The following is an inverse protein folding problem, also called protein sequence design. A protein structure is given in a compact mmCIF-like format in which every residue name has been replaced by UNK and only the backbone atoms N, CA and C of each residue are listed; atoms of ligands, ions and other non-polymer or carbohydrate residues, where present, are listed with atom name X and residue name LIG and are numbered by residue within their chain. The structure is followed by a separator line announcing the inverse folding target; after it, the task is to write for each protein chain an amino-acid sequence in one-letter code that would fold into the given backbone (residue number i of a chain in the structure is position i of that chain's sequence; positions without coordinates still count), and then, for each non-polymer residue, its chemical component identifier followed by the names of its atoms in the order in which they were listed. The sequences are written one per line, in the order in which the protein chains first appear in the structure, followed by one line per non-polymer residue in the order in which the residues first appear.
data_IF_008038795782
#
_entry.id   IF_008038795782
#
_cell.length_a   1.000
_cell.length_b   1.000
_cell.length_c   1.000
_cell.angle_alpha   90.00
_cell.angle_beta   90.00
_cell.angle_gamma   90.00
#
_symmetry.space_group_name_H-M   'P 1'
#
loop_
_entity.id
_entity.type
_entity.pdbx_description
1 polymer ?
#
# COMPACT_ATOMS: atom_id res chain seq x y z
N UNK A 1 47.62 -23.15 -16.88
CA UNK A 1 48.10 -22.46 -18.34
C UNK A 1 47.13 -22.42 -19.66
N UNK A 2 46.46 -21.16 -19.57
CA UNK A 2 46.16 -20.01 -19.42
C UNK A 2 45.32 -19.05 -19.02
N UNK A 3 45.65 -18.91 -17.72
CA UNK A 3 44.46 -17.35 -17.06
C UNK A 3 44.38 -16.78 -18.46
N UNK A 4 43.07 -15.82 -18.33
CA UNK A 4 43.23 -15.00 -19.14
C UNK A 4 42.83 -14.04 -18.31
N UNK A 5 44.03 -13.02 -18.01
CA UNK A 5 44.06 -11.56 -16.97
C UNK A 5 43.52 -10.49 -17.76
N UNK A 6 42.01 -10.47 -17.49
CA UNK A 6 41.36 -9.66 -17.89
C UNK A 6 42.01 -8.23 -16.79
N UNK A 7 42.64 -7.28 -17.76
CA UNK A 7 43.38 -6.13 -17.15
C UNK A 7 41.84 -4.78 -16.76
N UNK A 8 41.95 -4.62 -15.46
CA UNK A 8 40.78 -2.83 -15.24
C UNK A 8 40.12 -3.70 -13.73
N UNK A 9 40.15 -4.44 -12.96
CA UNK A 9 40.12 -4.69 -11.42
C UNK A 9 40.04 -3.46 -10.68
N UNK A 10 39.36 -2.63 -10.63
CA UNK A 10 39.13 -1.72 -9.59
C UNK A 10 38.18 -1.99 -9.06
N UNK A 11 38.06 -2.10 -7.29
CA UNK A 11 37.14 -2.24 -6.36
C UNK A 11 35.76 -3.16 -6.43
N UNK A 12 36.12 -3.94 -7.70
CA UNK A 12 34.75 -5.04 -7.61
C UNK A 12 33.77 -4.50 -8.30
N UNK A 13 33.61 -3.16 -9.08
CA UNK A 13 32.88 -2.68 -9.81
C UNK A 13 32.84 -3.11 -11.13
N UNK A 14 31.83 -3.41 -11.66
CA UNK A 14 31.92 -4.00 -13.40
C UNK A 14 30.71 -3.23 -14.28
N UNK A 15 31.25 -2.66 -15.31
CA UNK A 15 30.40 -2.24 -16.39
C UNK A 15 29.05 -2.71 -16.46
N UNK A 16 27.72 -1.78 -17.06
CA UNK A 16 26.36 -2.63 -16.81
C UNK A 16 26.25 -3.38 -18.13
N UNK A 17 27.20 -3.25 -19.00
CA UNK A 17 26.96 -4.45 -19.69
C UNK A 17 27.56 -5.77 -19.35
N UNK A 18 28.85 -5.52 -18.62
CA UNK A 18 29.10 -7.06 -17.76
C UNK A 18 28.07 -7.43 -17.07
N UNK A 19 27.30 -6.51 -16.04
CA UNK A 19 26.29 -6.49 -15.04
C UNK A 19 24.84 -7.37 -15.68
N UNK A 20 24.89 -7.08 -17.10
CA UNK A 20 24.01 -7.48 -17.92
C UNK A 20 24.22 -8.87 -17.77
N UNK A 21 25.69 -9.34 -18.36
CA UNK A 21 26.19 -10.87 -18.69
C UNK A 21 25.40 -11.79 -17.62
N UNK A 22 26.42 -11.07 -16.51
CA UNK A 22 26.68 -11.56 -15.33
C UNK A 22 25.15 -11.84 -14.90
N UNK A 23 24.14 -11.07 -14.98
CA UNK A 23 22.74 -11.53 -14.58
C UNK A 23 21.53 -12.49 -15.17
N UNK A 24 21.94 -12.53 -16.86
CA UNK A 24 21.33 -13.38 -17.06
C UNK A 24 22.33 -15.13 -17.01
N UNK A 25 23.46 -15.27 -16.97
CA UNK A 25 24.44 -15.82 -16.64
C UNK A 25 23.85 -16.90 -14.96
N UNK A 26 23.85 -15.85 -14.37
CA UNK A 26 23.64 -16.33 -12.82
C UNK A 26 21.96 -16.79 -12.69
N UNK A 27 21.09 -15.96 -13.71
CA UNK A 27 19.54 -16.64 -13.32
C UNK A 27 18.84 -17.52 -14.25
N UNK A 28 19.97 -17.73 -14.98
CA UNK A 28 19.64 -19.28 -16.11
C UNK A 28 18.46 -20.22 -15.58
N UNK A 29 18.62 -20.61 -14.97
CA UNK A 29 18.15 -21.65 -13.97
C UNK A 29 17.00 -20.80 -13.00
N UNK A 30 16.79 -19.92 -13.40
CA UNK A 30 15.36 -19.11 -12.33
C UNK A 30 14.08 -19.67 -12.47
N UNK A 31 13.22 -20.07 -11.72
CA UNK A 31 11.95 -20.17 -11.84
C UNK A 31 11.09 -18.97 -12.13
N UNK A 32 11.76 -18.06 -12.16
CA UNK A 32 11.14 -16.68 -12.46
C UNK A 32 11.51 -16.01 -14.31
N UNK A 33 11.40 -15.64 -14.90
CA UNK A 33 11.84 -15.12 -15.99
C UNK A 33 12.57 -13.94 -15.94
N UNK A 34 13.78 -13.97 -16.53
CA UNK A 34 14.31 -12.67 -15.74
C UNK A 34 15.06 -12.22 -17.52
N UNK A 35 15.15 -11.31 -17.64
CA UNK A 35 15.28 -10.41 -18.81
C UNK A 35 16.62 -9.89 -19.16
N UNK A 36 16.94 -10.02 -20.24
CA UNK A 36 18.44 -9.35 -20.53
C UNK A 36 18.35 -8.00 -20.90
N UNK A 37 19.58 -7.11 -20.53
CA UNK A 37 19.82 -5.42 -20.68
C UNK A 37 18.62 -5.22 -19.30
N UNK A 38 18.93 -5.63 -18.18
CA UNK A 38 18.30 -5.38 -16.98
C UNK A 38 19.08 -4.54 -16.72
N UNK A 39 20.10 -3.70 -17.12
CA UNK A 39 20.76 -2.55 -16.26
C UNK A 39 21.07 -1.63 -17.78
N UNK A 40 20.95 -2.30 -19.20
CA UNK A 40 20.92 -1.00 -20.50
C UNK A 40 19.85 -0.90 -20.79
N UNK A 41 19.00 -1.59 -20.60
CA UNK A 41 17.42 -1.50 -21.37
C UNK A 41 16.64 -0.40 -20.58
N UNK A 42 15.81 0.06 -21.02
CA UNK A 42 14.48 0.48 -19.99
C UNK A 42 13.51 -0.94 -19.54
N UNK A 43 13.07 -0.34 -18.38
CA UNK A 43 12.80 0.83 -17.58
C UNK A 43 14.47 0.82 -16.58
N UNK A 44 15.19 0.54 -17.01
CA UNK A 44 16.50 0.85 -15.92
C UNK A 44 16.89 2.12 -16.07
N UNK A 45 17.18 3.37 -15.09
CA UNK A 45 17.63 4.44 -15.17
C UNK A 45 18.70 4.39 -14.60
N UNK A 46 20.29 3.75 -14.87
CA UNK A 46 20.93 4.07 -14.23
C UNK A 46 21.49 5.15 -14.07
N UNK A 47 21.09 6.11 -14.76
CA UNK A 47 21.74 7.51 -14.70
C UNK A 47 20.58 8.17 -13.55
N UNK A 48 20.29 7.58 -12.58
CA UNK A 48 19.12 8.08 -11.75
C UNK A 48 19.35 7.35 -10.39
N UNK A 49 20.98 6.57 -10.26
CA UNK A 49 21.77 6.26 -9.28
C UNK A 49 21.72 4.54 -9.16
N UNK A 50 20.62 4.62 -9.11
CA UNK A 50 20.24 2.57 -9.30
C UNK A 50 19.29 2.07 -10.29
N UNK A 51 19.69 0.48 -9.84
CA UNK A 51 18.81 -0.24 -10.93
C UNK A 51 18.09 -0.94 -10.01
N UNK A 52 16.85 -2.02 -10.15
CA UNK A 52 16.00 -2.82 -9.28
C UNK A 52 16.32 -3.95 -10.05
N UNK A 53 16.65 -5.15 -9.34
CA UNK A 53 16.67 -6.36 -9.35
C UNK A 53 16.02 -7.36 -8.86
N UNK A 54 14.41 -7.52 -8.69
CA UNK A 54 13.72 -8.50 -8.13
C UNK A 54 13.53 -7.43 -6.92
N UNK A 55 13.53 -7.97 -5.41
CA UNK A 55 13.21 -6.97 -4.38
C UNK A 55 14.69 -6.00 -4.14
N UNK A 56 15.52 -5.66 -4.79
CA UNK A 56 17.15 -5.65 -4.70
C UNK A 56 17.66 -4.65 -5.08
N UNK A 57 18.20 -3.59 -4.34
CA UNK A 57 18.48 -2.01 -5.01
C UNK A 57 19.43 -2.33 -5.08
N UNK A 58 20.19 -2.09 -6.56
CA UNK A 58 21.77 -1.51 -6.87
C UNK A 58 22.03 -0.56 -7.39
N UNK A 59 22.77 -0.05 -6.50
CA UNK A 59 23.13 1.22 -6.34
C UNK A 59 24.47 1.37 -7.50
N UNK A 60 24.26 2.89 -8.34
CA UNK A 60 25.00 2.59 -9.53
C UNK A 60 26.10 3.85 -9.22
N UNK A 61 27.10 3.44 -9.50
CA UNK A 61 28.46 4.49 -9.45
C UNK A 61 28.70 4.76 -10.28
N UNK A 62 29.38 6.34 -10.68
CA UNK A 62 30.11 6.88 -12.11
C UNK A 62 31.32 6.48 -11.41
N UNK A 63 32.17 6.16 -12.64
CA UNK A 63 34.25 5.49 -11.86
C UNK A 63 33.90 7.06 -12.48
N UNK A 64 35.24 7.19 -12.61
CA UNK A 64 36.36 8.77 -12.91
C UNK A 64 36.25 8.89 -14.41
N UNK A 65 36.25 7.63 -15.55
CA UNK A 65 36.14 8.06 -16.23
C UNK A 65 34.69 8.48 -17.09
N UNK A 66 33.53 9.00 -16.36
CA UNK A 66 32.37 9.21 -16.19
C UNK A 66 31.26 7.85 -17.24
N UNK A 67 31.77 6.86 -17.70
CA UNK A 67 30.92 5.75 -17.47
C UNK A 67 30.47 5.12 -16.20
N UNK A 68 29.34 4.73 -16.02
CA UNK A 68 28.83 3.72 -14.88
C UNK A 68 28.71 2.36 -14.85
N UNK A 69 29.04 2.27 -13.82
CA UNK A 69 29.32 0.87 -13.24
C UNK A 69 28.23 0.27 -11.91
N UNK A 70 28.40 -1.07 -11.47
CA UNK A 70 27.70 -1.27 -10.36
C UNK A 70 28.85 -2.68 -9.62
N UNK A 71 28.67 -2.70 -8.39
CA UNK A 71 28.98 -3.81 -7.37
C UNK A 71 28.78 -4.96 -7.55
N UNK A 72 29.67 -5.77 -8.15
CA UNK A 72 29.22 -7.44 -9.14
C UNK A 72 29.13 -7.91 -7.62
N UNK A 73 29.03 -7.72 -6.20
CA UNK A 73 28.49 -8.32 -5.20
C UNK A 73 27.08 -8.36 -5.10
N UNK A 74 26.92 -7.14 -5.27
CA UNK A 74 25.34 -7.07 -5.10
C UNK A 74 24.95 -7.56 -6.31
N UNK A 75 24.89 -7.18 -7.87
CA UNK A 75 24.24 -8.36 -8.91
C UNK A 75 23.96 -9.58 -8.07
N UNK A 76 25.39 -10.64 -8.08
CA UNK A 76 25.32 -11.82 -7.37
C UNK A 76 24.17 -11.87 -6.02
N UNK A 77 24.23 -10.61 -5.51
CA UNK A 77 23.26 -10.71 -4.04
C UNK A 77 21.59 -11.08 -4.67
N UNK A 78 21.42 -10.24 -5.45
CA UNK A 78 20.42 -9.87 -6.10
C UNK A 78 19.94 -11.47 -7.13
N UNK A 79 20.92 -11.70 -8.11
CA UNK A 79 20.70 -12.99 -8.66
C UNK A 79 20.40 -14.21 -7.72
N UNK A 80 21.05 -14.45 -6.72
CA UNK A 80 20.61 -15.04 -5.67
C UNK A 80 19.33 -15.57 -5.04
N UNK A 81 19.15 -13.83 -4.65
CA UNK A 81 17.79 -13.73 -3.52
C UNK A 81 16.41 -14.26 -4.71
N UNK A 82 16.62 -13.76 -6.30
CA UNK A 82 15.46 -14.32 -7.09
C UNK A 82 15.76 -15.80 -6.90
N UNK A 83 16.76 -16.16 -7.44
CA UNK A 83 16.64 -17.79 -7.44
C UNK A 83 16.44 -18.52 -6.72
N UNK A 84 16.16 -18.14 -4.96
CA UNK A 84 15.87 -18.79 -4.23
C UNK A 84 14.12 -18.55 -4.30
N UNK A 85 13.87 -18.14 -5.23
CA UNK A 85 12.09 -18.01 -5.38
C UNK A 85 11.40 -19.22 -5.75
N UNK A 86 10.82 -19.92 -5.10
CA UNK A 86 9.89 -20.75 -5.75
C UNK A 86 8.41 -20.19 -6.38
N UNK A 87 8.16 -20.70 -7.56
CA UNK A 87 7.19 -20.07 -8.06
C UNK A 87 6.32 -21.07 -8.63
N UNK A 88 5.21 -21.22 -8.15
CA UNK A 88 3.97 -22.21 -8.79
C UNK A 88 3.23 -21.18 -9.62
N UNK A 89 3.03 -21.17 -11.15
CA UNK A 89 2.62 -21.00 -12.35
C UNK A 89 1.18 -20.72 -12.40
N UNK A 90 0.40 -21.65 -10.95
CA UNK A 90 -1.39 -21.72 -11.35
C UNK A 90 -1.35 -21.20 -10.17
N UNK A 91 -0.74 -20.47 -9.09
CA UNK A 91 -1.28 -19.94 -8.10
C UNK A 91 -1.02 -17.97 -8.64
N UNK A 92 -2.48 -17.77 -9.20
CA UNK A 92 -2.18 -16.88 -10.02
C UNK A 92 -3.27 -15.79 -9.07
N UNK A 93 -2.55 -14.51 -9.42
CA UNK A 93 -3.07 -13.07 -8.89
C UNK A 93 -3.79 -11.76 -9.87
N UNK A 94 -4.64 -11.92 -10.01
CA UNK A 94 -5.32 -10.69 -10.96
C UNK A 94 -4.66 -9.64 -10.73
N UNK A 95 -4.08 -8.94 -11.64
CA UNK A 95 -3.34 -8.05 -11.57
C UNK A 95 -3.60 -6.23 -13.14
N UNK A 96 -5.16 -6.98 -13.87
CA UNK A 96 -5.59 -5.29 -13.79
C UNK A 96 -6.37 -6.60 -15.35
N UNK A 97 -7.19 -5.75 -15.86
CA UNK A 97 -7.48 -4.13 -15.89
C UNK A 97 -8.40 -4.10 -14.59
N UNK A 98 -7.99 -2.86 -13.98
CA UNK A 98 -9.10 -2.49 -12.73
C UNK A 98 -9.98 -1.30 -13.61
N UNK A 99 -11.36 -0.88 -13.29
CA UNK A 99 -11.61 0.02 -14.12
C UNK A 99 -11.73 1.31 -13.27
N UNK A 100 -11.11 2.49 -13.79
CA UNK A 100 -10.93 3.59 -13.58
C UNK A 100 -9.91 4.30 -14.07
N UNK A 101 -10.16 5.33 -14.31
CA UNK A 101 -9.70 6.32 -14.93
C UNK A 101 -8.17 6.86 -14.20
N UNK A 102 -6.88 6.25 -14.61
CA UNK A 102 -5.96 7.09 -13.89
C UNK A 102 -6.06 8.40 -13.49
N UNK A 103 -6.65 8.95 -12.35
CA UNK A 103 -6.50 10.53 -12.16
C UNK A 103 -5.15 10.47 -12.20
N UNK A 104 -4.53 11.47 -13.21
CA UNK A 104 -3.45 12.30 -13.74
C UNK A 104 -3.28 12.76 -12.09
N UNK A 105 -2.25 12.40 -10.79
CA UNK A 105 -1.91 12.22 -10.25
C UNK A 105 -0.30 13.12 -10.74
N UNK A 106 0.04 14.57 -10.64
CA UNK A 106 1.39 15.19 -11.28
C UNK A 106 2.71 14.20 -10.94
N UNK A 107 3.58 14.81 -12.42
CA UNK A 107 4.67 14.31 -12.43
C UNK A 107 5.60 14.54 -11.34
N UNK A 108 5.62 13.60 -10.04
CA UNK A 108 7.40 14.01 -9.11
C UNK A 108 7.66 12.72 -9.50
N UNK A 109 9.10 12.13 -10.21
CA UNK A 109 9.80 11.61 -10.36
C UNK A 109 9.26 9.91 -9.91
N UNK A 110 8.56 9.05 -10.55
CA UNK A 110 7.26 8.04 -9.88
C UNK A 110 8.37 6.61 -9.31
N UNK A 111 7.81 6.15 -8.90
CA UNK A 111 8.73 4.97 -7.98
C UNK A 111 7.69 4.18 -9.91
N UNK A 112 8.07 2.80 -9.27
CA UNK A 112 8.15 1.90 -10.30
C UNK A 112 6.32 1.46 -10.74
N UNK A 113 5.94 1.88 -9.46
CA UNK A 113 3.93 1.67 -9.68
C UNK A 113 3.97 0.31 -10.70
N UNK A 114 4.29 -0.34 -11.08
CA UNK A 114 4.26 -1.90 -11.39
C UNK A 114 3.23 -2.29 -11.96
N UNK A 115 1.88 -2.24 -11.26
CA UNK A 115 0.84 -2.10 -11.77
C UNK A 115 0.41 -1.29 -12.67
N UNK A 116 0.75 -0.08 -12.77
CA UNK A 116 0.35 0.69 -13.52
C UNK A 116 1.14 1.06 -14.83
N UNK A 117 2.14 0.22 -14.85
CA UNK A 117 3.24 0.41 -16.07
C UNK A 117 2.64 -0.96 -16.80
N UNK A 118 2.37 -2.34 -16.37
CA UNK A 118 1.42 -3.40 -17.04
C UNK A 118 0.51 -3.16 -17.77
N UNK A 119 -0.39 -2.34 -16.74
CA UNK A 119 -1.97 -1.58 -17.29
C UNK A 119 -1.85 -0.42 -18.45
N UNK A 120 -1.04 0.37 -18.36
CA UNK A 120 -0.38 0.85 -19.69
C UNK A 120 -0.39 0.62 -20.75
N UNK A 121 1.10 -0.60 -20.99
CA UNK A 121 1.37 -1.26 -21.99
C UNK A 121 0.85 -1.99 -22.63
N UNK A 122 -0.46 -2.93 -21.33
CA UNK A 122 -1.36 -3.75 -22.25
C UNK A 122 -2.51 -3.25 -22.58
N UNK A 123 -2.98 -1.74 -22.29
CA UNK A 123 -3.85 -0.64 -23.35
C UNK A 123 -3.28 -0.46 -24.32
N UNK A 124 -2.30 0.24 -24.55
CA UNK A 124 -1.31 0.50 -25.60
C UNK A 124 -1.15 -0.62 -26.67
N UNK A 125 -1.87 -1.63 -26.61
CA UNK A 125 -1.51 -3.16 -27.27
C UNK A 125 -3.19 -3.51 -27.87
N UNK A 126 -4.18 -3.05 -27.04
CA UNK A 126 -5.61 -3.54 -27.20
C UNK A 126 -6.66 -1.86 -28.29
N UNK A 127 -6.40 -1.67 -28.60
CA UNK A 127 -6.61 -0.37 -29.67
C UNK A 127 -6.91 -1.24 -31.16
N UNK A 128 -7.82 -0.58 -31.55
CA UNK A 128 -8.59 -1.45 -33.00
C UNK A 128 -7.89 -1.39 -34.24
N UNK A 129 -6.91 -0.33 -34.21
CA UNK A 129 -5.91 0.06 -35.50
C UNK A 129 -3.94 -0.55 -34.86
N UNK A 130 -3.69 -1.59 -35.15
CA UNK A 130 -2.39 -1.81 -35.35
C UNK A 130 -2.08 -3.44 -35.90
N UNK A 131 -2.00 -3.69 -37.11
CA UNK A 131 -1.32 -4.95 -37.38
C UNK A 131 -0.06 -5.39 -36.27
N UNK A 132 -0.06 -6.85 -36.47
CA UNK A 132 0.82 -7.27 -35.44
C UNK A 132 2.22 -6.93 -35.64
N UNK A 133 2.96 -5.91 -35.66
CA UNK A 133 4.04 -5.57 -35.26
C UNK A 133 5.02 -6.34 -34.20
N UNK A 134 5.21 -7.77 -34.18
CA UNK A 134 6.02 -7.99 -33.07
C UNK A 134 7.35 -7.18 -33.43
N UNK A 135 7.28 -6.05 -32.15
CA UNK A 135 8.41 -4.97 -32.40
C UNK A 135 9.40 -6.05 -31.23
N UNK A 136 10.16 -6.87 -31.53
CA UNK A 136 11.00 -7.92 -31.13
C UNK A 136 12.14 -7.47 -30.41
N UNK A 137 11.71 -5.95 -29.71
CA UNK A 137 12.96 -5.05 -29.49
C UNK A 137 12.72 -4.21 -28.28
N UNK A 138 11.51 -3.91 -27.66
CA UNK A 138 11.15 -3.33 -26.47
C UNK A 138 11.41 -4.75 -25.13
N UNK A 139 12.55 -4.35 -24.46
CA UNK A 139 12.40 -5.43 -23.31
C UNK A 139 11.10 -4.69 -22.25
N UNK A 140 10.28 -5.43 -21.82
CA UNK A 140 9.11 -5.16 -20.97
C UNK A 140 9.64 -6.27 -19.59
N UNK A 141 10.82 -5.90 -19.18
CA UNK A 141 11.00 -5.93 -17.94
C UNK A 141 10.86 -5.19 -16.51
N UNK A 142 10.24 -5.41 -15.95
CA UNK A 142 10.10 -4.68 -14.37
C UNK A 142 11.13 -4.75 -13.10
N UNK A 143 12.23 -4.65 -12.82
CA UNK A 143 12.61 -5.36 -11.72
C UNK A 143 13.98 -5.87 -12.19
N UNK A 144 14.22 -6.34 -13.47
CA UNK A 144 14.81 -7.65 -14.05
C UNK A 144 14.35 -8.66 -14.58
N UNK A 145 12.60 -8.65 -14.17
CA UNK A 145 12.09 -9.13 -14.10
C UNK A 145 11.10 -9.70 -15.57
N UNK A 146 11.14 -10.28 -16.46
CA UNK A 146 10.42 -10.37 -18.05
C UNK A 146 8.94 -11.44 -17.32
N UNK A 147 8.34 -9.87 -17.22
CA UNK A 147 6.73 -10.38 -16.65
C UNK A 147 6.04 -10.89 -17.68
N UNK A 148 6.69 -10.46 -18.91
CA UNK A 148 5.23 -11.06 -19.84
C UNK A 148 5.28 -12.49 -20.65
N UNK A 149 6.47 -13.08 -20.13
CA UNK A 149 6.89 -14.86 -20.09
C UNK A 149 5.40 -15.24 -19.35
N UNK A 150 5.22 -15.06 -18.22
CA UNK A 150 4.46 -15.27 -17.77
C UNK A 150 2.93 -14.77 -17.05
N UNK A 151 2.99 -13.68 -18.21
CA UNK A 151 1.34 -12.74 -18.07
C UNK A 151 0.64 -13.95 -18.31
N UNK A 152 -0.63 -14.55 -17.33
CA UNK A 152 -1.97 -15.04 -18.34
C UNK A 152 -2.93 -13.98 -18.21
N UNK A 153 -3.71 -14.35 -19.81
CA UNK A 153 -4.65 -13.52 -20.71
C UNK A 153 -6.02 -14.35 -20.21
N UNK A 154 -7.48 -14.33 -19.16
CA UNK A 154 -8.58 -14.58 -19.25
C UNK A 154 -9.15 -13.91 -19.45
N UNK A 155 -10.10 -14.19 -20.80
CA UNK A 155 -11.30 -13.27 -21.01
C UNK A 155 -12.57 -14.24 -20.53
N UNK A 156 -13.41 -13.73 -19.98
CA UNK A 156 -14.86 -14.06 -19.33
C UNK A 156 -15.72 -13.70 -20.16
N UNK A 157 -16.88 -14.48 -21.05
CA UNK A 157 -18.03 -13.95 -22.13
C UNK A 157 -17.52 -13.42 -23.43
N UNK A 158 -16.37 -13.56 -23.56
CA UNK A 158 -15.67 -12.75 -24.56
C UNK A 158 -15.87 -11.40 -25.02
N UNK A 159 -16.26 -10.67 -23.37
CA UNK A 159 -16.21 -8.97 -23.48
C UNK A 159 -15.01 -8.25 -22.61
N UNK A 160 -14.41 -9.43 -21.36
CA UNK A 160 -13.37 -8.50 -20.79
C UNK A 160 -12.65 -9.22 -21.02
N UNK A 161 -11.09 -8.74 -21.16
CA UNK A 161 -9.77 -9.46 -20.96
C UNK A 161 -9.41 -9.09 -19.70
N UNK A 162 -8.57 -10.15 -18.78
CA UNK A 162 -8.33 -10.14 -17.52
C UNK A 162 -6.75 -10.18 -17.06
N UNK A 163 -5.88 -9.89 -16.56
CA UNK A 163 -4.92 -10.02 -16.55
C UNK A 163 -4.01 -10.64 -15.75
N UNK A 164 -3.45 -11.85 -15.29
CA UNK A 164 -3.20 -12.61 -14.35
C UNK A 164 -1.23 -13.07 -14.14
N UNK A 165 -0.82 -12.74 -12.87
CA UNK A 165 0.50 -13.65 -12.54
C UNK A 165 0.91 -14.26 -11.94
N UNK A 166 1.62 -15.05 -11.83
CA UNK A 166 1.50 -15.92 -10.72
C UNK A 166 2.12 -15.30 -9.13
N UNK A 167 1.79 -15.32 -8.33
CA UNK A 167 1.52 -14.77 -6.90
C UNK A 167 2.98 -14.58 -6.28
N UNK A 168 3.48 -15.02 -6.82
CA UNK A 168 5.08 -15.36 -6.00
C UNK A 168 6.01 -14.11 -7.22
N UNK A 169 5.44 -13.77 -8.47
CA UNK A 169 6.11 -12.53 -9.00
C UNK A 169 5.42 -11.44 -8.70
N UNK A 170 4.49 -11.24 -8.52
CA UNK A 170 3.64 -10.26 -8.00
C UNK A 170 4.20 -9.55 -6.75
N UNK A 171 4.48 -10.92 -5.79
CA UNK A 171 5.43 -10.79 -4.80
C UNK A 171 6.68 -9.43 -4.96
N UNK A 172 7.28 -10.39 -6.02
CA UNK A 172 8.42 -9.51 -5.79
C UNK A 172 8.52 -8.28 -6.79
N UNK A 173 7.48 -7.50 -7.32
CA UNK A 173 7.16 -6.49 -7.81
C UNK A 173 6.75 -5.17 -7.15
N UNK A 174 6.13 -6.34 -5.77
CA UNK A 174 5.57 -5.58 -4.63
C UNK A 174 7.12 -4.97 -4.09
N UNK A 175 7.63 -5.62 -3.57
CA UNK A 175 9.04 -5.36 -2.87
C UNK A 175 9.66 -4.89 -3.45
N UNK A 176 10.01 -4.84 -4.86
CA UNK A 176 10.89 -4.16 -5.46
C UNK A 176 10.45 -2.54 -5.31
N UNK A 177 9.01 -2.46 -5.68
CA UNK A 177 8.38 -0.96 -5.38
C UNK A 177 8.58 -0.78 -4.73
N UNK A 178 8.75 -1.61 -2.81
CA UNK A 178 8.92 -1.35 -1.81
C UNK A 178 10.48 -0.73 -1.61
N UNK A 179 11.17 -1.16 -2.15
CA UNK A 179 12.68 -1.04 -2.30
C UNK A 179 12.69 0.25 -2.90
N UNK A 180 12.49 0.77 -3.73
CA UNK A 180 12.38 1.53 -4.33
C UNK A 180 12.43 2.87 -3.52
N UNK A 181 10.74 2.64 -2.86
CA UNK A 181 10.62 3.98 -2.46
C UNK A 181 10.89 4.30 -0.80
N UNK A 182 11.80 3.06 -0.54
CA UNK A 182 13.08 3.18 0.72
C UNK A 182 14.38 3.87 0.12
N UNK A 183 14.66 3.38 -0.58
CA UNK A 183 16.11 3.98 -1.52
C UNK A 183 15.94 5.59 -1.35
N UNK A 184 14.82 6.23 -2.49
CA UNK A 184 14.62 7.48 -2.85
C UNK A 184 14.12 8.10 -1.28
N UNK A 185 13.42 7.80 -0.59
CA UNK A 185 13.38 8.30 1.04
C UNK A 185 14.50 8.45 1.82
N UNK A 186 15.30 7.20 1.78
CA UNK A 186 16.80 7.55 2.27
C UNK A 186 17.80 8.26 1.54
N UNK A 187 17.32 8.48 0.54
CA UNK A 187 18.50 9.80 -0.52
C UNK A 187 17.72 11.08 -0.07
N UNK A 188 16.52 11.48 0.15
CA UNK A 188 16.23 12.66 0.42
C UNK A 188 16.67 12.89 1.59
N UNK A 189 16.69 11.96 3.13
CA UNK A 189 17.19 12.14 4.03
C UNK A 189 18.33 12.70 4.13
N UNK A 190 18.87 12.11 3.45
CA UNK A 190 20.73 12.53 3.04
C UNK A 190 20.94 13.68 2.50
N UNK A 191 20.49 13.88 1.47
CA UNK A 191 20.33 15.53 0.85
C UNK A 191 20.05 16.85 2.27
N UNK A 192 18.95 16.20 2.61
CA UNK A 192 18.13 17.04 3.99
C UNK A 192 19.40 17.25 5.10
N UNK A 193 20.24 16.11 5.33
CA UNK A 193 20.74 15.79 6.37
C UNK A 193 22.36 16.82 5.55
N UNK A 194 22.67 17.16 4.64
CA UNK A 194 24.02 17.87 4.15
C UNK A 194 23.70 19.25 3.94
N UNK A 195 22.15 19.67 3.62
CA UNK A 195 21.93 20.87 3.69
C UNK A 195 21.93 21.64 5.26
N UNK A 196 21.84 20.99 6.13
CA UNK A 196 21.47 21.25 7.42
C UNK A 196 22.75 21.62 8.60
N UNK A 197 23.96 21.76 7.65
CA UNK A 197 25.26 22.31 8.26
C UNK A 197 25.86 23.51 7.87
N UNK A 198 24.88 24.63 7.35
CA UNK A 198 25.56 25.80 7.62
C UNK A 198 24.63 26.68 8.67
N UNK A 199 25.00 26.90 9.59
CA UNK A 199 24.25 28.44 10.55
C UNK A 199 23.37 29.33 10.03
N UNK A 200 22.36 29.33 10.61
CA UNK A 200 21.72 30.23 10.51
C UNK A 200 22.34 31.71 11.07
N UNK A 201 22.59 32.78 10.18
CA UNK A 201 23.60 34.01 10.78
C UNK A 201 21.83 34.76 10.54
N UNK A 202 21.67 35.14 12.18
CA UNK A 202 21.22 36.10 12.95
C UNK A 202 21.96 37.21 13.00
N UNK A 203 22.09 38.36 13.39
CA UNK A 203 20.74 39.45 14.04
C UNK A 203 20.15 40.25 13.03
N UNK A 204 18.91 40.90 13.35
CA UNK A 204 18.55 41.27 14.75
C UNK A 204 17.86 42.86 14.55
N UNK A 205 16.06 42.79 14.63
CA UNK A 205 15.79 44.36 15.89
C UNK A 205 14.11 43.90 15.49
N UNK A 206 13.69 43.71 16.17
CA UNK A 206 12.06 44.13 16.49
C UNK A 206 12.14 45.59 17.06
N UNK A 207 11.17 46.33 16.26
CA UNK A 207 10.70 47.45 17.07
C UNK A 207 9.26 48.26 16.61
N UNK A 208 8.21 48.17 17.34
CA UNK A 208 7.07 48.62 16.78
C UNK A 208 7.21 50.23 16.39
N UNK A 209 6.15 50.65 15.44
CA UNK A 209 5.49 51.71 15.59
C UNK A 209 4.24 52.40 14.52
N UNK A 210 3.31 52.84 14.93
CA UNK A 210 2.18 53.28 13.92
C UNK A 210 2.37 53.97 12.56
N UNK A 211 1.85 54.15 11.46
CA UNK A 211 1.46 54.79 10.79
C UNK A 211 0.85 54.70 9.44
N UNK A 212 -0.61 54.71 9.38
CA UNK A 212 -1.62 55.23 8.52
C UNK A 212 -1.11 55.66 6.95
N UNK A 213 -1.84 54.56 6.14
CA UNK A 213 -2.72 55.29 4.72
C UNK A 213 -2.69 54.46 3.46
N UNK A 214 -3.91 54.29 3.06
CA UNK A 214 -4.60 53.87 1.87
C UNK A 214 -3.34 53.94 0.42
N UNK A 215 -3.99 52.99 -0.73
CA UNK A 215 -4.40 53.22 -1.75
C UNK A 215 -4.47 52.04 -2.52
N UNK A 216 -5.66 51.26 -2.76
CA UNK A 216 -6.44 51.08 -3.62
C UNK A 216 -5.72 49.91 -4.74
N UNK A 217 -6.95 48.68 -5.37
CA UNK A 217 -6.04 47.86 -6.33
C UNK A 217 -6.71 46.45 -6.29
N UNK A 218 -7.64 46.59 -6.63
CA UNK A 218 -9.18 46.03 -7.32
C UNK A 218 -9.48 43.99 -6.80
N UNK A 219 -10.15 44.23 -6.34
CA UNK A 219 -11.26 42.75 -6.47
C UNK A 219 -11.38 42.25 -7.86
N UNK A 220 -11.09 40.82 -7.25
CA UNK A 220 -11.67 39.75 -7.78
C UNK A 220 -12.53 38.41 -7.27
N UNK A 221 -13.75 38.61 -7.45
CA UNK A 221 -14.89 38.30 -7.02
C UNK A 221 -15.10 36.37 -7.01
N UNK A 222 -15.82 36.04 -5.28
CA UNK A 222 -15.81 34.88 -5.43
C UNK A 222 -16.77 34.94 -4.13
N UNK A 223 -18.37 33.99 -4.22
CA UNK A 223 -19.19 34.08 -3.52
C UNK A 223 -19.50 33.66 -2.04
N UNK A 224 -19.17 34.70 -0.95
CA UNK A 224 -19.60 34.42 0.27
C UNK A 224 -20.80 33.54 0.31
N UNK A 225 -20.51 32.21 1.25
CA UNK A 225 -21.37 31.70 2.08
C UNK A 225 -20.95 31.87 3.35
N UNK A 226 -21.70 32.12 4.44
CA UNK A 226 -21.35 31.87 5.63
C UNK A 226 -20.67 30.33 6.29
N UNK A 227 -19.52 29.96 6.02
CA UNK A 227 -18.81 29.01 6.67
C UNK A 227 -19.09 28.66 7.96
N UNK A 228 -20.30 28.91 8.21
CA UNK A 228 -20.61 27.88 10.11
C UNK A 228 -19.80 26.95 10.10
N UNK A 229 -19.47 26.67 11.70
CA UNK A 229 -18.76 26.13 12.35
C UNK A 229 -19.05 24.37 12.10
N UNK A 230 -18.51 23.52 11.97
CA UNK A 230 -19.16 22.80 11.39
C UNK A 230 -19.72 21.68 12.70
N UNK A 231 -21.24 21.13 12.83
CA UNK A 231 -21.39 21.21 13.74
C UNK A 231 -21.50 19.43 13.80
N UNK A 232 -20.72 19.11 15.51
CA UNK A 232 -20.51 17.29 15.57
C UNK A 232 -21.76 16.85 14.97
N UNK A 233 -21.21 15.40 14.74
CA UNK A 233 -21.90 13.93 14.67
C UNK A 233 -22.59 13.38 15.84
N UNK A 234 -23.88 13.40 15.85
CA UNK A 234 -24.51 12.93 17.15
C UNK A 234 -25.40 11.60 16.76
N UNK A 235 -24.86 10.50 15.66
CA UNK A 235 -25.27 9.52 15.04
C UNK A 235 -26.50 9.50 14.37
N UNK A 236 -26.93 10.74 13.43
CA UNK A 236 -27.93 10.72 12.85
C UNK A 236 -28.00 10.37 11.48
N UNK A 237 -26.40 9.41 10.80
CA UNK A 237 -26.79 8.38 10.39
C UNK A 237 -26.82 7.04 10.55
N UNK A 238 -26.86 6.66 12.20
CA UNK A 238 -26.82 5.40 11.90
C UNK A 238 -27.53 4.35 11.86
N UNK A 239 -27.61 3.39 11.67
CA UNK A 239 -28.34 1.86 10.58
C UNK A 239 -28.51 2.23 9.20
N UNK A 240 -27.99 3.44 8.90
CA UNK A 240 -28.17 3.79 7.23
C UNK A 240 -27.50 3.24 6.11
N UNK A 241 -27.31 2.48 5.16
CA UNK A 241 -26.90 1.87 4.27
C UNK A 241 -25.96 3.14 3.08
N UNK A 242 -24.83 3.02 3.00
CA UNK A 242 -24.03 3.63 2.59
C UNK A 242 -24.63 4.09 0.90
N UNK A 243 -24.90 2.29 0.42
CA UNK A 243 -25.61 2.02 -1.39
C UNK A 243 -26.86 3.32 -1.16
N UNK A 244 -27.26 3.18 -0.31
CA UNK A 244 -28.48 4.33 -0.44
C UNK A 244 -28.36 5.67 -0.17
N UNK A 245 -27.37 5.98 0.70
CA UNK A 245 -26.89 7.53 0.59
C UNK A 245 -25.71 8.04 -0.27
N UNK A 246 -25.27 7.61 -0.82
CA UNK A 246 -24.26 7.46 -1.89
C UNK A 246 -24.60 8.17 -3.24
N UNK A 247 -26.27 7.64 -3.79
CA UNK A 247 -27.04 7.82 -4.65
C UNK A 247 -28.16 8.95 -4.38
N UNK A 248 -28.03 9.38 -3.25
CA UNK A 248 -28.77 10.92 -2.70
C UNK A 248 -28.09 12.23 -3.59
N UNK A 249 -28.88 13.09 -4.31
CA UNK A 249 -28.23 14.12 -4.49
C UNK A 249 -28.16 15.42 -3.69
N UNK A 250 -26.92 15.55 -3.61
CA UNK A 250 -26.45 16.41 -2.12
C UNK A 250 -25.73 15.80 -1.18
N UNK A 251 -25.50 14.70 -0.84
CA UNK A 251 -25.02 14.21 -0.03
C UNK A 251 -23.58 14.56 0.28
N UNK A 252 -22.77 15.03 -0.81
CA UNK A 252 -21.33 15.67 -0.35
C UNK A 252 -21.47 17.03 0.33
N UNK A 253 -22.18 18.01 -0.07
CA UNK A 253 -22.41 19.02 -0.22
C UNK A 253 -23.00 18.99 2.06
N UNK A 254 -23.84 18.17 1.83
CA UNK A 254 -24.06 17.83 3.51
C UNK A 254 -23.16 17.51 4.67
N UNK A 255 -22.36 16.42 3.97
CA UNK A 255 -21.18 15.73 4.56
C UNK A 255 -20.65 17.45 5.12
N UNK A 256 -20.26 17.93 4.33
CA UNK A 256 -18.96 19.26 4.72
C UNK A 256 -20.39 20.11 5.67
N UNK A 257 -20.96 19.89 6.12
CA UNK A 257 -21.57 20.64 7.75
C UNK A 257 -21.19 19.75 8.73
N UNK A 258 -21.11 18.69 9.01
CA UNK A 258 -20.05 18.17 10.19
C UNK A 258 -18.76 18.74 10.04
N UNK A 259 -18.68 18.03 11.76
CA UNK A 259 -16.89 17.96 11.93
C UNK A 259 -16.81 16.65 11.74
N UNK A 260 -14.99 16.14 11.64
CA UNK A 260 -15.03 14.77 11.61
C UNK A 260 -15.28 14.06 13.01
N UNK A 261 -16.03 13.08 12.87
CA UNK A 261 -16.66 11.83 14.24
C UNK A 261 -15.54 11.11 14.33
N UNK A 262 -14.17 11.49 13.79
CA UNK A 262 -13.57 10.51 14.67
C UNK A 262 -12.37 11.86 15.16
N UNK A 263 -11.45 12.79 14.58
CA UNK A 263 -10.82 13.94 15.07
C UNK A 263 -11.21 15.05 15.78
N UNK A 264 -12.56 15.03 15.64
CA UNK A 264 -13.33 16.24 15.62
C UNK A 264 -12.73 17.89 15.73
N UNK A 265 -11.54 18.32 14.88
CA UNK A 265 -10.42 19.13 14.58
C UNK A 265 -10.72 19.62 13.06
N UNK A 266 -11.65 18.63 12.07
CA UNK A 266 -11.37 19.15 10.69
C UNK A 266 -12.83 18.86 10.07
N UNK A 267 -13.39 19.73 8.97
CA UNK A 267 -14.75 19.41 8.57
C UNK A 267 -14.30 18.37 8.32
N UNK A 268 -15.86 17.43 8.16
CA UNK A 268 -15.91 16.11 7.19
C UNK A 268 -15.83 16.21 6.10
N UNK A 269 -15.07 15.54 4.98
CA UNK A 269 -15.26 15.57 3.64
C UNK A 269 -16.20 14.68 2.56
N UNK A 270 -15.95 13.03 3.46
CA UNK A 270 -16.77 12.05 3.05
C UNK A 270 -17.42 11.52 4.14
N UNK A 271 -18.09 10.81 3.30
CA UNK A 271 -18.92 9.18 4.54
C UNK A 271 -18.39 8.16 4.81
N UNK A 272 -17.72 7.69 5.93
CA UNK A 272 -17.35 6.48 5.79
C UNK A 272 -18.13 5.20 6.20
N UNK A 273 -17.68 4.15 5.90
CA UNK A 273 -19.09 2.90 5.96
C UNK A 273 -18.18 1.80 5.98
N UNK A 274 -18.57 0.38 6.68
CA UNK A 274 -18.53 -0.27 7.21
C UNK A 274 -17.90 -1.46 5.64
N UNK A 275 -17.32 -2.09 5.12
CA UNK A 275 -17.01 -2.53 3.71
C UNK A 275 -17.51 -4.11 4.23
N UNK A 276 -17.88 -4.63 5.25
CA UNK A 276 -17.98 -5.86 5.53
C UNK A 276 -19.78 -5.46 5.55
N UNK A 277 -20.56 -4.97 6.14
CA UNK A 277 -21.75 -4.64 6.70
C UNK A 277 -22.26 -3.94 5.79
N UNK A 278 -21.83 -2.76 5.42
CA UNK A 278 -22.77 -1.67 4.15
C UNK A 278 -23.02 -0.09 5.01
N UNK A 279 -22.89 -0.53 6.13
CA UNK A 279 -23.52 0.89 7.20
C UNK A 279 -22.82 1.70 6.91
N UNK A 280 -22.97 3.05 7.27
CA UNK A 280 -22.80 4.33 7.50
C UNK A 280 -22.06 4.05 8.45
N UNK A 281 -21.17 4.54 8.88
CA UNK A 281 -20.06 4.73 10.34
C UNK A 281 -20.26 6.34 10.51
N UNK A 282 -20.11 7.36 10.12
CA UNK A 282 -19.59 8.60 10.12
C UNK A 282 -19.60 9.56 9.04
N UNK A 283 -19.84 10.51 9.44
CA UNK A 283 -19.21 11.62 8.57
C UNK A 283 -17.47 11.65 8.82
N UNK A 284 -16.69 11.60 8.07
CA UNK A 284 -15.00 11.89 8.40
C UNK A 284 -14.36 12.92 7.73
N UNK A 285 -13.13 13.65 7.95
CA UNK A 285 -12.05 14.28 7.33
C UNK A 285 -11.24 13.29 6.64
N UNK A 286 -10.76 13.40 5.27
CA UNK A 286 -10.25 12.81 4.44
C UNK A 286 -8.88 12.10 5.09
N UNK A 287 -8.24 12.90 5.76
CA UNK A 287 -7.12 12.34 6.46
C UNK A 287 -7.73 11.25 7.25
N UNK A 288 -8.85 11.45 8.13
CA UNK A 288 -8.96 10.09 9.18
C UNK A 288 -9.35 8.85 8.39
N UNK A 289 -10.14 9.02 7.14
CA UNK A 289 -10.93 8.67 5.89
C UNK A 289 -9.48 7.56 5.24
N UNK A 290 -8.50 8.31 4.69
CA UNK A 290 -7.32 7.57 4.36
C UNK A 290 -6.45 7.05 5.12
N UNK A 291 -6.83 7.17 6.82
CA UNK A 291 -5.54 6.18 7.89
C UNK A 291 -6.57 5.19 8.38
N UNK A 292 -8.20 4.97 7.69
CA UNK A 292 -8.84 4.13 7.75
C UNK A 292 -8.78 3.01 7.27
N UNK A 293 -8.21 3.04 5.76
CA UNK A 293 -8.13 2.29 5.19
C UNK A 293 -7.79 1.21 4.94
N UNK A 294 -7.57 -0.34 5.14
CA UNK A 294 -6.47 -1.38 5.24
C UNK A 294 -5.51 -1.06 4.07
N UNK A 295 -4.40 -1.17 4.27
CA UNK A 295 -3.07 -1.35 3.44
C UNK A 295 -3.28 -3.00 2.76
N UNK A 296 -4.56 -2.24 1.82
CA UNK A 296 -4.71 -4.30 0.99
C UNK A 296 -3.36 -4.21 -0.27
N UNK A 297 -2.51 -4.89 -0.24
CA UNK A 297 -1.60 -5.52 -1.15
C UNK A 297 -2.40 -6.32 -2.01
N UNK A 298 -3.12 -7.64 -1.69
CA UNK A 298 -4.40 -7.94 -2.38
C UNK A 298 -5.42 -7.91 -2.03
N UNK A 299 -6.87 -8.81 -2.12
CA UNK A 299 -8.02 -8.88 -2.08
C UNK A 299 -8.54 -9.46 -0.32
N UNK A 300 -6.94 -10.40 -0.14
CA UNK A 300 -6.70 -11.41 1.26
C UNK A 300 -5.63 -10.87 1.59
N UNK A 301 -5.32 -9.95 1.59
CA UNK A 301 -3.94 -9.63 2.38
C UNK A 301 -3.62 -8.32 2.58
N UNK A 302 -3.19 -7.69 3.93
CA UNK A 302 -2.95 -6.62 4.00
C UNK A 302 -1.74 -6.53 4.69
N UNK A 303 -0.74 -5.15 4.20
CA UNK A 303 0.40 -4.95 4.90
C UNK A 303 -0.10 -4.19 6.72
N UNK A 304 0.68 -4.29 7.62
CA UNK A 304 0.28 -3.81 8.83
C UNK A 304 1.23 -2.70 8.98
N UNK A 305 1.46 -2.08 8.51
CA UNK A 305 2.02 -0.61 8.41
C UNK A 305 2.19 0.49 9.40
N UNK A 306 3.25 1.24 10.35
CA UNK A 306 3.20 2.61 11.29
C UNK A 306 1.56 2.72 11.45
N UNK A 307 0.66 2.89 10.43
CA UNK A 307 0.12 3.77 10.44
C UNK A 307 -1.09 2.81 11.81
N UNK A 308 -1.12 2.01 12.11
CA UNK A 308 -2.02 1.16 12.85
C UNK A 308 -1.41 1.36 14.28
N UNK A 309 -0.03 2.17 14.54
CA UNK A 309 -0.21 2.45 15.48
C UNK A 309 -0.94 3.36 16.06
N UNK A 310 -1.21 4.56 15.09
CA UNK A 310 -2.44 5.32 15.47
C UNK A 310 -3.63 4.75 15.94
N UNK A 311 -3.80 3.62 15.16
CA UNK A 311 -5.70 3.22 15.00
C UNK A 311 -5.51 1.98 16.54
N UNK A 312 -4.51 1.73 17.17
CA UNK A 312 -4.54 0.65 17.87
C UNK A 312 -3.45 1.02 19.17
N UNK A 313 -3.28 2.03 19.30
CA UNK A 313 -2.00 2.73 20.29
C UNK A 313 -2.40 3.97 21.07
N UNK A 314 -2.39 4.75 19.96
CA UNK A 314 -2.49 6.59 19.96
C UNK A 314 -3.85 7.00 20.45
N UNK A 315 -5.09 6.50 19.08
CA UNK A 315 -6.18 7.25 19.01
C UNK A 315 -7.55 5.98 18.82
N UNK A 316 -6.95 4.87 20.12
CA UNK A 316 -7.66 3.58 19.67
C UNK A 316 -8.76 3.43 19.94
N UNK A 317 -9.21 4.49 21.18
CA UNK A 317 -10.75 4.51 21.79
C UNK A 317 -11.61 5.21 20.59
N UNK A 318 -11.46 6.44 20.07
CA UNK A 318 -11.60 7.06 18.91
C UNK A 318 -12.00 5.89 17.88
N UNK A 319 -11.05 5.02 17.61
CA UNK A 319 -11.12 4.26 16.33
C UNK A 319 -12.11 3.09 16.73
N UNK A 320 -12.36 2.70 17.64
CA UNK A 320 -12.95 1.48 18.56
C UNK A 320 -14.64 2.11 18.52
N UNK A 321 -14.83 3.38 19.10
CA UNK A 321 -15.90 4.01 18.74
C UNK A 321 -16.46 4.19 17.35
N UNK A 322 -15.47 4.53 16.20
CA UNK A 322 -15.92 4.82 15.18
C UNK A 322 -16.29 3.50 14.01
N UNK A 323 -15.48 2.47 14.84
CA UNK A 323 -15.90 1.09 13.74
C UNK A 323 -17.14 0.28 14.37
N UNK A 324 -17.41 0.41 15.71
CA UNK A 324 -18.38 0.21 16.54
C UNK A 324 -20.31 1.19 16.27
N UNK A 325 -19.57 2.19 15.70
CA UNK A 325 -20.70 2.81 14.96
C UNK A 325 -21.32 1.67 13.65
N UNK A 326 -20.86 1.17 13.41
CA UNK A 326 -21.84 -0.17 12.67
C UNK A 326 -22.58 -1.38 13.14
N UNK A 327 -23.60 -1.15 12.97
CA UNK A 327 -24.72 -2.57 13.75
C UNK A 327 -24.25 -4.04 13.58
N UNK A 328 -23.37 -4.00 12.32
CA UNK A 328 -23.12 -5.72 12.44
C UNK A 328 -21.64 -5.86 13.33
N UNK A 329 -20.97 -4.99 13.15
CA UNK A 329 -19.89 -4.84 13.97
C UNK A 329 -20.16 -5.20 15.43
N UNK A 330 -20.79 -4.06 15.88
CA UNK A 330 -21.15 -3.66 17.14
C UNK A 330 -22.24 -4.95 18.06
N UNK A 331 -23.10 -5.99 17.36
CA UNK A 331 -23.32 -6.72 17.21
C UNK A 331 -22.54 -8.15 17.56
N UNK A 332 -22.05 -8.15 16.72
CA UNK A 332 -20.48 -8.95 16.78
C UNK A 332 -19.48 -9.13 17.78
N UNK A 333 -19.01 -7.66 18.66
CA UNK A 333 -18.32 -6.83 19.35
C UNK A 333 -17.21 -7.13 18.51
N UNK A 334 -16.92 -7.21 17.53
CA UNK A 334 -15.71 -7.64 16.38
C UNK A 334 -15.70 -6.47 15.46
N UNK A 335 -14.47 -6.39 14.93
CA UNK A 335 -13.68 -5.52 13.89
C UNK A 335 -14.05 -5.85 12.66
N UNK A 336 -14.31 -5.63 11.34
CA UNK A 336 -14.50 -5.87 10.03
C UNK A 336 -12.82 -6.97 9.53
N UNK A 337 -13.26 -8.22 9.27
CA UNK A 337 -11.70 -8.71 8.79
C UNK A 337 -10.68 -7.84 8.99
N UNK A 338 -10.50 -7.37 7.66
CA UNK A 338 -9.22 -6.50 7.08
C UNK A 338 -8.78 -5.66 9.21
N UNK A 339 -9.19 -4.87 9.48
CA UNK A 339 -8.99 -4.40 10.87
C UNK A 339 -8.62 -5.56 11.79
N UNK A 340 -9.30 -6.53 12.21
CA UNK A 340 -9.35 -7.66 12.77
C UNK A 340 -8.00 -8.45 12.67
N UNK A 341 -7.68 -8.49 11.70
CA UNK A 341 -6.53 -8.80 11.15
C UNK A 341 -5.15 -8.20 11.44
N UNK A 342 -5.34 -7.29 11.14
CA UNK A 342 -4.23 -5.84 11.45
C UNK A 342 -4.17 -5.69 12.69
N UNK A 343 -4.90 -5.92 14.07
CA UNK A 343 -5.18 -5.82 15.56
C UNK A 343 -4.16 -7.44 15.39
N UNK A 344 -4.88 -8.60 14.83
CA UNK A 344 -3.70 -9.74 15.26
C UNK A 344 -2.96 -9.73 15.23
N UNK A 345 -2.02 -9.06 14.05
CA UNK A 345 -0.82 -8.72 13.74
C UNK A 345 0.16 -7.82 14.68
N UNK A 346 -0.57 -7.01 14.93
CA UNK A 346 -0.20 -6.00 15.87
C UNK A 346 -0.09 -5.92 17.11
N UNK A 347 -0.86 -6.37 18.01
CA UNK A 347 -1.32 -6.56 19.23
C UNK A 347 -1.18 -7.97 19.56
N UNK A 348 -2.03 -9.12 18.93
CA UNK A 348 -1.92 -10.26 19.74
C UNK A 348 -0.94 -11.12 19.48
N UNK A 349 -0.53 -10.73 18.25
CA UNK A 349 0.83 -11.71 17.70
C UNK A 349 2.03 -10.69 17.99
N UNK A 350 2.38 -9.94 18.60
CA UNK A 350 3.55 -8.72 19.38
C UNK A 350 4.64 -9.15 19.48
N UNK A 351 4.27 -10.20 20.48
CA UNK A 351 5.74 -11.05 21.65
C UNK A 351 5.97 -11.78 20.51
N UNK A 352 5.54 -12.38 19.02
CA UNK A 352 5.93 -13.42 18.09
C UNK A 352 7.20 -12.77 17.23
N UNK A 353 6.78 -11.61 17.09
CA UNK A 353 7.75 -10.60 16.10
C UNK A 353 9.33 -10.62 16.70
N UNK A 354 10.29 -10.84 16.04
CA UNK A 354 11.48 -10.85 16.33
C UNK A 354 12.15 -9.76 16.19
N UNK A 355 13.32 -9.03 17.32
CA UNK A 355 13.76 -8.28 17.17
C UNK A 355 15.25 -8.43 16.48
N UNK A 356 15.71 -6.88 15.88
CA UNK A 356 17.20 -6.88 15.44
C UNK A 356 17.70 -5.90 16.02
N UNK A 357 19.22 -6.05 15.94
CA UNK A 357 20.46 -5.12 16.96
C UNK A 357 20.37 -3.93 15.79
N UNK A 358 19.54 -2.73 16.11
CA UNK A 358 20.12 -1.25 15.89
C UNK A 358 21.08 -0.58 16.57
N UNK A 359 21.26 0.39 15.49
CA UNK A 359 22.39 1.55 16.19
C UNK A 359 21.73 2.07 17.65
N UNK A 360 20.38 2.52 17.66
CA UNK A 360 19.81 3.11 18.72
C UNK A 360 18.62 2.06 19.71
N UNK A 361 19.27 0.46 19.55
CA UNK A 361 18.97 -0.52 20.58
C UNK A 361 18.21 -1.64 19.65
N UNK A 362 17.15 -2.24 19.81
CA UNK A 362 16.24 -3.83 19.28
C UNK A 362 15.29 -2.92 18.22
N UNK A 363 15.06 -3.14 17.26
CA UNK A 363 14.28 -2.81 16.16
C UNK A 363 13.13 -4.09 16.09
N UNK A 364 12.00 -4.10 16.11
CA UNK A 364 11.11 -5.11 14.92
C UNK A 364 11.83 -5.37 13.93
N UNK A 365 11.51 -6.68 13.53
CA UNK A 365 12.16 -7.60 12.07
C UNK A 365 10.77 -6.98 10.86
N UNK A 366 11.90 -6.45 9.88
CA UNK A 366 10.49 -6.24 8.85
C UNK A 366 9.39 -5.95 9.17
N UNK A 367 8.31 -6.17 8.12
CA UNK A 367 6.76 -5.65 7.87
C UNK A 367 5.78 -6.74 8.31
N UNK A 368 5.46 -6.38 9.27
CA UNK A 368 4.06 -7.18 9.46
C UNK A 368 3.32 -7.21 7.98
N UNK A 369 2.24 -8.45 7.89
CA UNK A 369 1.40 -8.85 6.30
C UNK A 369 1.09 -9.58 7.21
N UNK A 370 -0.31 -9.39 7.00
CA UNK A 370 -1.74 -10.93 6.95
C UNK A 370 -2.29 -10.80 6.03
N UNK A 371 -2.28 -12.45 6.14
CA UNK A 371 -2.85 -13.03 4.62
C UNK A 371 -4.17 -13.64 5.26
N UNK A 372 -5.06 -13.90 4.35
CA UNK A 372 -6.33 -14.93 5.16
C UNK A 372 -7.00 -15.99 3.78
N UNK A 373 -6.97 -17.27 4.46
CA UNK A 373 -7.76 -18.15 3.58
C UNK A 373 -9.13 -18.19 3.82
N UNK A 374 -9.90 -18.44 3.08
CA UNK A 374 -11.25 -18.26 3.49
C UNK A 374 -12.28 -16.77 2.41
N UNK A 375 -13.31 -16.18 2.95
CA UNK A 375 -14.10 -15.33 2.98
C UNK A 375 -14.23 -14.43 3.19
N UNK A 376 -13.82 -13.28 3.06
CA UNK A 376 -14.57 -12.16 4.00
C UNK A 376 -15.79 -11.88 4.19
N UNK A 377 -16.64 -12.81 2.99
CA UNK A 377 -17.83 -13.08 2.98
C UNK A 377 -18.77 -13.53 4.11
N UNK A 378 -17.66 -14.79 4.87
CA UNK A 378 -17.84 -15.74 5.77
C UNK A 378 -16.64 -16.19 6.82
N UNK A 379 -16.57 -14.66 7.73
CA UNK A 379 -15.09 -14.78 7.78
C UNK A 379 -14.64 -15.29 9.23
N UNK A 380 -15.80 -15.97 9.73
CA UNK A 380 -15.84 -17.28 10.64
C UNK A 380 -15.31 -18.14 10.12
N UNK A 381 -14.88 -18.33 9.02
CA UNK A 381 -14.08 -19.89 8.54
C UNK A 381 -12.56 -19.19 8.03
N UNK A 382 -12.23 -18.46 8.03
CA UNK A 382 -11.08 -17.90 8.09
C UNK A 382 -9.67 -17.80 8.73
N UNK A 383 -8.61 -18.20 8.38
CA UNK A 383 -7.60 -18.79 8.89
C UNK A 383 -6.41 -17.50 8.72
N UNK A 384 -6.47 -16.47 9.46
CA UNK A 384 -5.26 -15.79 9.58
C UNK A 384 -3.92 -16.01 9.54
N UNK A 385 -3.12 -15.49 8.06
CA UNK A 385 -1.77 -15.73 8.40
C UNK A 385 -0.67 -14.56 8.77
N UNK A 386 0.17 -14.52 9.79
CA UNK A 386 0.56 -13.46 10.00
C UNK A 386 2.09 -14.07 9.74
N UNK A 387 2.81 -13.00 8.80
CA UNK A 387 3.85 -12.77 8.45
C UNK A 387 4.79 -11.61 8.45
N UNK A 388 6.39 -11.89 8.55
CA UNK A 388 7.01 -10.61 8.38
C UNK A 388 7.60 -11.05 6.58
N UNK A 389 7.96 -9.68 6.02
CA UNK A 389 8.54 -9.38 4.90
C UNK A 389 9.47 -8.55 5.00
N UNK A 390 10.34 -8.61 4.28
CA UNK A 390 11.77 -7.73 4.48
C UNK A 390 12.58 -8.19 5.38
N UNK A 391 12.51 -9.09 5.99
CA UNK A 391 13.32 -8.95 7.42
C UNK A 391 14.75 -8.72 6.81
N UNK A 392 15.67 -8.37 7.98
CA UNK A 392 17.16 -7.82 7.36
C UNK A 392 18.16 -9.24 7.33
N UNK A 393 17.21 -10.38 7.84
CA UNK A 393 18.40 -11.55 7.80
C UNK A 393 18.02 -12.58 6.32
N UNK A 394 16.54 -11.97 5.61
CA UNK A 394 16.75 -12.15 4.27
C UNK A 394 15.55 -13.27 4.79
N UNK A 395 14.67 -13.94 5.29
CA UNK A 395 13.98 -14.52 5.93
C UNK A 395 12.70 -14.34 5.80
N UNK A 396 11.84 -14.82 4.79
CA UNK A 396 10.32 -14.56 5.10
C UNK A 396 9.71 -15.19 6.25
N UNK A 397 9.13 -14.62 7.63
CA UNK A 397 9.01 -15.82 8.08
C UNK A 397 7.30 -15.52 8.79
N UNK A 398 6.40 -16.82 8.56
CA UNK A 398 4.91 -16.80 8.96
C UNK A 398 5.04 -17.14 10.69
N UNK A 399 5.04 -15.88 11.58
CA UNK A 399 5.19 -16.11 12.87
C UNK A 399 3.64 -16.86 14.05
N UNK A 400 2.45 -16.99 12.90
CA UNK A 400 1.59 -17.59 13.27
C UNK A 400 0.46 -17.84 12.38
N UNK A 401 -0.54 -18.98 12.56
CA UNK A 401 -1.28 -18.83 12.14
C UNK A 401 -2.44 -18.96 12.91
N UNK A 402 -3.89 -17.77 12.92
CA UNK A 402 -4.84 -17.76 13.56
C UNK A 402 -6.18 -18.14 13.67
N UNK A 403 -6.47 -18.83 13.60
CA UNK A 403 -8.72 -19.14 13.26
C UNK A 403 -9.42 -17.46 13.81
N UNK A 404 -10.03 -17.10 12.86
CA UNK A 404 -10.85 -15.89 12.44
C UNK A 404 -11.30 -15.79 14.14
N UNK A 405 -11.92 -17.29 15.01
CA UNK A 405 -13.20 -17.37 16.21
C UNK A 405 -11.84 -16.74 17.42
N UNK A 406 -10.96 -17.28 17.14
CA UNK A 406 -9.78 -17.41 18.38
C UNK A 406 -9.32 -15.96 18.15
N UNK A 407 -9.21 -14.95 16.68
CA UNK A 407 -8.77 -13.71 16.57
C UNK A 407 -10.24 -13.07 17.75
N UNK A 408 -11.03 -13.26 17.03
CA UNK A 408 -12.29 -12.40 17.46
C UNK A 408 -12.79 -12.64 19.04
N UNK A 409 -12.06 -14.06 19.72
CA UNK A 409 -12.36 -14.11 21.28
C UNK A 409 -11.04 -13.15 22.08
N UNK A 410 -10.10 -13.29 21.37
CA UNK A 410 -8.90 -12.27 22.03
C UNK A 410 -8.89 -10.63 21.46
N UNK A 411 -9.72 -10.37 20.56
CA UNK A 411 -10.26 -9.18 20.23
C UNK A 411 -11.28 -8.79 21.20
N UNK A 412 -12.35 -9.43 21.45
CA UNK A 412 -13.46 -9.30 22.50
C UNK A 412 -12.65 -9.10 23.71
N UNK A 413 -11.39 -9.63 24.50
CA UNK A 413 -11.15 -9.72 25.97
C UNK A 413 -10.64 -8.21 26.12
N UNK A 414 -9.81 -7.71 24.77
CA UNK A 414 -8.93 -6.84 24.38
C UNK A 414 -9.48 -5.13 24.41
N UNK A 415 -10.88 -5.54 23.67
CA UNK A 415 -11.47 -4.34 24.01
C UNK A 415 -12.74 -3.87 25.29
N UNK A 416 -12.86 -4.92 26.12
CA UNK A 416 -13.71 -4.51 27.62
C UNK A 416 -11.95 -4.16 28.38
N UNK A 417 -11.00 -4.88 27.84
CA UNK A 417 -9.78 -4.12 28.55
C UNK A 417 -9.55 -2.64 28.54
N UNK A 418 -9.42 -2.19 27.03
CA UNK A 418 -9.57 -1.23 26.33
C UNK A 418 -10.56 0.00 25.96
N UNK A 419 -11.39 -0.73 25.76
CA UNK A 419 -12.44 0.21 25.87
C UNK A 419 -14.31 0.20 26.31
N UNK A 420 -14.03 -0.15 27.51
CA UNK A 420 -15.19 -1.08 28.00
C UNK A 420 -16.76 -0.19 28.13
N UNK A 421 -16.69 0.89 27.53
CA UNK A 421 -17.66 1.39 26.96
C UNK A 421 -18.38 1.21 25.95
N UNK A 422 -17.16 0.97 25.03
CA UNK A 422 -17.45 0.40 23.56
C UNK A 422 -18.07 -1.16 23.67
N UNK A 423 -17.40 -1.59 24.54
CA UNK A 423 -17.49 -3.21 24.98
C UNK A 423 -18.88 -3.29 25.91
N UNK A 424 -18.96 -2.65 26.53
CA UNK A 424 -20.98 -2.34 26.72
C UNK A 424 -21.69 -2.54 25.83
N UNK A 425 -21.40 -0.95 25.30
CA UNK A 425 -22.28 -0.85 24.13
C UNK A 425 -22.56 -1.50 23.01
N UNK A 426 -21.44 -2.97 22.94
CA UNK A 426 -21.17 -4.03 22.09
C UNK A 426 -22.21 -5.25 22.84
N UNK A 427 -22.59 -6.46 22.16
CA UNK A 427 -22.87 -7.41 22.39
C UNK A 427 -23.81 -8.02 21.51
N UNK A 428 -23.78 -9.57 21.95
CA UNK A 428 -24.65 -10.30 20.69
C UNK A 428 -26.09 -10.34 20.95
N UNK A 429 -27.04 -9.99 22.32
CA UNK A 429 -28.10 -9.94 22.97
C UNK A 429 -28.45 -8.80 22.92
N UNK A 430 -28.08 -7.59 22.23
CA UNK A 430 -27.98 -6.15 21.44
C UNK A 430 -28.57 -6.35 20.00
N UNK A 431 -29.99 -6.26 20.06
CA UNK A 431 -30.66 -6.40 18.64
C UNK A 431 -31.52 -5.40 18.38
N UNK A 432 -30.75 -4.04 18.94
CA UNK A 432 -31.12 -2.55 18.77
C UNK A 432 -30.58 -1.88 17.79
N UNK A 433 -31.53 -1.85 16.85
CA UNK A 433 -31.09 -1.47 15.14
C UNK A 433 -30.20 -2.66 14.37
N UNK A 434 -30.70 -3.68 15.18
CA UNK A 434 -30.57 -4.86 13.49
C UNK A 434 -31.95 -5.30 12.79
N UNK A 435 -32.07 -5.03 11.33
CA UNK A 435 -33.33 -5.12 10.89
C UNK A 435 -33.53 -6.83 11.43
N UNK A 436 -34.91 -6.46 11.65
CA UNK A 436 -36.20 -7.67 12.11
C UNK A 436 -35.47 -9.11 11.27
N UNK A 437 -35.16 -8.86 9.79
CA UNK A 437 -34.36 -10.35 9.32
C UNK A 437 -33.23 -10.15 9.54
N UNK A 438 -32.35 -11.42 9.73
CA UNK A 438 -31.06 -11.63 9.74
C UNK A 438 -30.66 -11.74 7.93
N UNK A 439 -30.37 -10.74 7.70
CA UNK A 439 -29.64 -10.44 6.05
C UNK A 439 -28.57 -11.28 6.21
N UNK A 440 -28.24 -12.88 5.28
CA UNK A 440 -27.05 -13.01 4.72
C UNK A 440 -26.32 -12.17 4.50
N UNK A 441 -25.13 -12.38 4.98
CA UNK A 441 -23.85 -10.99 3.84
C UNK A 441 -24.36 -10.90 2.76
N UNK A 442 -25.36 -9.91 2.05
CA UNK A 442 -25.54 -9.79 1.26
C UNK A 442 -24.26 -9.06 0.41
N UNK A 443 -24.10 -10.26 -0.42
CA UNK A 443 -23.06 -9.89 -1.95
C UNK A 443 -24.26 -8.36 -2.40
N UNK A 444 -23.00 -7.61 -2.52
CA UNK A 444 -23.72 -6.43 -3.37
C UNK A 444 -23.85 -6.82 -4.80
N UNK A 445 -25.06 -7.54 -5.44
CA UNK A 445 -24.82 -8.07 -6.79
C UNK A 445 -25.60 -6.92 -7.24
N UNK A 446 -25.70 -5.89 -6.79
CA UNK A 446 -26.36 -4.22 -7.94
C UNK A 446 -25.71 -3.13 -7.59
N UNK A 447 -24.53 -3.18 -6.62
CA UNK A 447 -23.81 -2.06 -5.90
C UNK A 447 -22.67 -1.57 -6.91
N UNK A 448 -22.25 -0.65 -7.19
CA UNK A 448 -20.59 -0.30 -7.88
C UNK A 448 -19.55 -0.69 -6.83
N UNK A 449 -19.79 -1.40 -5.71
CA UNK A 449 -19.33 -1.71 -4.65
C UNK A 449 -18.36 -2.87 -4.78
N UNK A 450 -19.28 -3.78 -6.25
CA UNK A 450 -18.49 -5.31 -6.05
C UNK A 450 -17.01 -4.86 -7.45
N UNK A 451 -17.24 -3.85 -7.73
CA UNK A 451 -15.88 -3.37 -9.03
C UNK A 451 -14.67 -3.35 -7.98
N UNK A 452 -14.59 -3.25 -6.94
CA UNK A 452 -13.63 -3.24 -6.27
C UNK A 452 -12.50 -4.40 -5.57
N UNK A 453 -13.68 -4.99 -5.92
CA UNK A 453 -13.26 -6.90 -5.57
C UNK A 453 -12.46 -7.76 -6.72
#
# INVERSE_FOLDING_TARGET
MSERVMPGRTDGLITLGAADALWVDLTADSAVPTASGAFTRSPAHARVGYVLLGGHVVATVRASGGQWSVPEGEVRRAAAELNAVGMDRQDLVRVGPFRGAPRQECDEETPLRWRRRITEELRELGGPERAPRRDLGRPYHLAGIDWRQILVEQTRDGTQRTWWLPRAVVRLLDAAEHAEAQWVQAARTRRAGADATEPPSHPGRARDADGRRDVDGRQTTSPEGPTASPRPYNAELEGQLYSVLSRKPGTSRRVAGWACAVCRGAPAAVLDHCHEHGYVRAPVCQSCNTLERPDHLYSNDIRVANRYTRLFHTDTDDWLHHWHRCPGCRARTTLPLPHLAAWTAHIACRSLRPTHRAPRGRTPCGVLRVSWTGSQNAPRSCLLTVAVDCCPSGEHRVLARVPYREAAERFRIWLAETAPAVAAAAGPDRVDGLPIQPRPVIADTGGEGLALF
#
